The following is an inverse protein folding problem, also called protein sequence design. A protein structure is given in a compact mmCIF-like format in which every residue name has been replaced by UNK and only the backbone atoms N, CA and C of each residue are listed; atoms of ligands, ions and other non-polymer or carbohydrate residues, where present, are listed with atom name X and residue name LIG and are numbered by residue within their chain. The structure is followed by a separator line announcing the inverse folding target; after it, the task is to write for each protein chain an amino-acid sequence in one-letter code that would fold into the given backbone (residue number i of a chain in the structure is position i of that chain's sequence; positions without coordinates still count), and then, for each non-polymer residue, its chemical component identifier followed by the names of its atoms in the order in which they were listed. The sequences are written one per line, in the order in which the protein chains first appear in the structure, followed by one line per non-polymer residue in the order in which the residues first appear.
data_IF_342865666058
#
_entry.id   IF_342865666058
#
_cell.length_a   1.000
_cell.length_b   1.000
_cell.length_c   1.000
_cell.angle_alpha   90.00
_cell.angle_beta   90.00
_cell.angle_gamma   90.00
#
_symmetry.space_group_name_H-M   'P 1'
#
loop_
_entity.id
_entity.type
_entity.pdbx_description
1 polymer ?
#
# COMPACT_ATOMS: atom_id res chain seq x y z
N UNK A 1 -17.43 -27.47 -23.25
CA UNK A 1 -16.98 -26.10 -21.45
C UNK A 1 -15.64 -25.38 -22.03
N UNK A 2 -15.94 -24.49 -22.78
CA UNK A 2 -14.61 -23.64 -22.63
C UNK A 2 -13.61 -22.80 -21.58
N UNK A 3 -12.79 -23.40 -20.77
CA UNK A 3 -11.83 -22.96 -19.75
C UNK A 3 -11.09 -22.01 -20.35
N UNK A 4 -11.98 -20.78 -19.74
CA UNK A 4 -11.01 -19.79 -19.85
C UNK A 4 -9.76 -19.47 -18.98
N UNK A 5 -8.52 -19.72 -19.17
CA UNK A 5 -7.22 -19.24 -18.58
C UNK A 5 -7.16 -17.46 -18.91
N UNK A 6 -7.50 -16.99 -17.35
CA UNK A 6 -6.85 -15.29 -17.65
C UNK A 6 -5.58 -15.67 -17.02
N UNK A 7 -4.98 -15.54 -17.83
CA UNK A 7 -3.33 -15.04 -17.36
C UNK A 7 -3.41 -13.56 -16.60
N UNK A 8 -3.11 -13.57 -15.85
CA UNK A 8 -2.91 -12.28 -14.33
C UNK A 8 -1.40 -12.21 -15.27
N UNK A 9 -1.18 -10.62 -15.36
CA UNK A 9 0.12 -10.57 -15.62
C UNK A 9 1.27 -10.63 -14.69
N UNK A 10 2.08 -11.25 -14.45
CA UNK A 10 3.88 -11.79 -14.06
C UNK A 10 4.45 -11.10 -13.46
N UNK A 11 4.10 -9.75 -13.98
CA UNK A 11 5.10 -8.66 -13.71
C UNK A 11 5.60 -7.89 -12.48
N UNK A 12 4.52 -8.04 -11.28
CA UNK A 12 4.53 -7.86 -10.32
C UNK A 12 5.80 -8.37 -9.12
N UNK A 13 5.34 -9.96 -9.33
CA UNK A 13 5.88 -10.59 -8.62
C UNK A 13 7.10 -11.05 -8.47
N UNK A 14 7.70 -10.43 -9.36
CA UNK A 14 9.52 -10.99 -9.69
C UNK A 14 10.60 -9.89 -8.88
N UNK A 15 9.71 -8.71 -8.85
CA UNK A 15 10.77 -7.36 -8.14
C UNK A 15 11.23 -8.07 -7.08
N UNK A 16 10.46 -8.64 -6.04
CA UNK A 16 10.51 -9.01 -4.59
C UNK A 16 11.80 -9.97 -4.07
N UNK A 17 12.09 -10.78 -5.17
CA UNK A 17 12.79 -12.22 -4.51
C UNK A 17 14.50 -11.96 -5.42
N UNK A 18 14.72 -10.78 -6.16
CA UNK A 18 15.44 -11.31 -6.91
C UNK A 18 17.26 -9.84 -6.59
N UNK A 19 17.63 -10.05 -5.38
CA UNK A 19 18.73 -9.13 -4.78
C UNK A 19 19.78 -10.16 -4.33
N UNK A 20 20.39 -11.26 -5.24
CA UNK A 20 22.24 -10.91 -4.57
C UNK A 20 23.11 -11.63 -5.80
N UNK A 21 23.87 -10.83 -5.98
CA UNK A 21 25.43 -10.98 -7.01
C UNK A 21 24.91 -11.05 -8.64
N UNK A 22 25.60 -9.72 -8.64
CA UNK A 22 26.28 -9.96 -10.29
C UNK A 22 27.21 -8.72 -10.32
N UNK A 23 28.54 -8.72 -10.94
CA UNK A 23 29.73 -8.20 -10.55
C UNK A 23 29.79 -6.92 -12.01
N UNK A 24 29.97 -5.62 -11.43
CA UNK A 24 30.15 -4.43 -12.05
C UNK A 24 30.67 -4.72 -13.73
N UNK A 25 29.60 -4.05 -14.64
CA UNK A 25 29.57 -3.17 -15.40
C UNK A 25 29.61 -1.54 -15.83
N UNK A 26 30.54 -1.20 -16.05
CA UNK A 26 30.74 0.56 -16.03
C UNK A 26 30.21 0.48 -17.45
N UNK A 27 28.97 1.38 -17.47
CA UNK A 27 28.13 2.02 -18.29
C UNK A 27 26.77 2.41 -18.50
N UNK A 28 26.63 3.78 -17.74
CA UNK A 28 25.25 4.31 -16.99
C UNK A 28 25.18 5.11 -18.61
N UNK A 29 24.14 4.11 -18.93
CA UNK A 29 23.40 5.03 -19.89
C UNK A 29 22.17 6.15 -18.73
N UNK A 30 21.90 7.28 -18.66
CA UNK A 30 20.96 8.00 -18.08
C UNK A 30 19.71 7.04 -17.81
N UNK A 31 19.05 7.17 -16.80
CA UNK A 31 17.67 6.52 -16.81
C UNK A 31 16.94 6.99 -17.19
N UNK A 32 16.51 6.63 -18.74
CA UNK A 32 15.23 7.18 -19.27
C UNK A 32 13.98 7.26 -18.58
N UNK A 33 13.13 8.54 -18.26
CA UNK A 33 12.27 8.31 -17.81
C UNK A 33 11.08 7.55 -18.19
N UNK A 34 10.83 6.68 -17.85
CA UNK A 34 9.86 5.45 -18.83
C UNK A 34 8.21 6.08 -18.36
N UNK A 35 8.02 7.37 -19.34
CA UNK A 35 6.52 7.46 -19.58
C UNK A 35 5.82 6.07 -19.43
N UNK A 36 5.35 5.18 -18.79
CA UNK A 36 4.25 4.22 -19.11
C UNK A 36 3.22 4.70 -19.27
N UNK A 37 2.69 4.99 -20.38
CA UNK A 37 0.73 5.02 -20.79
C UNK A 37 0.34 4.02 -20.11
N UNK A 38 -0.29 3.82 -19.65
CA UNK A 38 -1.42 2.66 -19.14
C UNK A 38 -1.60 3.11 -17.29
N UNK A 39 -2.92 2.11 -17.12
CA UNK A 39 -3.30 1.87 -16.05
C UNK A 39 -2.18 2.47 -14.80
N UNK A 40 -2.06 2.87 -13.54
CA UNK A 40 -1.41 3.14 -12.31
C UNK A 40 -1.95 2.98 -11.32
N UNK A 41 -1.57 2.14 -10.43
CA UNK A 41 -2.02 1.87 -8.86
C UNK A 41 -1.81 3.87 -8.18
N UNK A 42 -2.45 4.21 -7.31
CA UNK A 42 -2.32 5.01 -6.31
C UNK A 42 -2.41 3.86 -5.13
N UNK A 43 -2.06 4.61 -3.89
CA UNK A 43 -2.07 4.29 -2.73
C UNK A 43 -2.92 5.06 -1.93
N UNK A 44 -4.22 4.81 -0.98
CA UNK A 44 -4.46 5.30 -0.21
C UNK A 44 -4.83 4.91 1.10
N UNK A 45 -4.71 5.61 2.25
CA UNK A 45 -5.09 4.61 3.32
C UNK A 45 -6.68 5.84 3.45
N UNK A 46 -7.98 4.84 4.23
CA UNK A 46 -9.05 5.43 4.39
C UNK A 46 -9.00 6.16 5.54
N UNK A 47 -9.23 7.79 5.08
CA UNK A 47 -8.33 8.38 6.24
C UNK A 47 -9.45 8.94 7.33
N UNK A 48 -10.98 8.63 7.48
CA UNK A 48 -12.24 9.42 8.09
C UNK A 48 -12.74 7.69 8.50
N UNK A 49 -13.64 7.81 9.09
CA UNK A 49 -14.65 7.10 9.30
C UNK A 49 -15.67 8.12 8.50
N UNK A 50 -15.56 7.10 7.21
CA UNK A 50 -16.34 7.36 5.77
C UNK A 50 -17.43 6.65 5.85
N UNK A 51 -18.25 6.04 6.27
CA UNK A 51 -18.69 4.75 6.39
C UNK A 51 -20.52 5.61 6.15
N UNK A 52 -20.65 6.69 6.69
CA UNK A 52 -21.65 7.58 6.29
C UNK A 52 -21.79 8.17 5.56
N UNK A 53 -20.50 8.73 4.97
CA UNK A 53 -20.51 9.24 3.44
C UNK A 53 -20.94 8.27 2.35
N UNK A 54 -20.34 6.79 2.51
CA UNK A 54 -20.96 6.45 1.60
C UNK A 54 -22.16 6.35 1.48
N UNK A 55 -22.91 6.08 2.92
CA UNK A 55 -24.40 5.30 3.06
C UNK A 55 -25.52 6.47 2.54
N UNK A 56 -25.09 8.11 2.45
CA UNK A 56 -25.41 8.97 2.25
C UNK A 56 -25.77 8.75 0.62
N UNK A 57 -24.35 8.47 -0.13
CA UNK A 57 -24.62 8.01 -1.87
C UNK A 57 -25.43 6.78 -2.45
N UNK A 58 -25.95 6.03 -1.04
CA UNK A 58 -26.48 4.70 -1.64
C UNK A 58 -25.25 3.78 -1.85
N UNK A 59 -23.92 3.83 -1.34
CA UNK A 59 -23.13 3.44 -1.78
C UNK A 59 -22.93 2.11 -1.11
N UNK A 60 -22.08 0.99 -0.35
CA UNK A 60 -21.74 -0.16 0.75
C UNK A 60 -20.31 0.57 0.97
N UNK A 61 -20.32 0.47 2.23
CA UNK A 61 -18.78 0.50 2.64
C UNK A 61 -18.11 -0.66 2.52
N UNK A 62 -17.34 -0.80 1.38
CA UNK A 62 -16.77 -1.96 1.07
C UNK A 62 -16.07 -1.47 -0.69
N UNK A 63 -15.12 -2.77 -0.77
CA UNK A 63 -14.41 -2.61 -2.38
C UNK A 63 -15.27 -2.23 -3.30
N UNK A 64 -16.64 -2.76 -3.38
CA UNK A 64 -17.30 -2.28 -4.92
C UNK A 64 -17.76 -1.18 -4.94
N UNK A 65 -18.38 -0.14 -3.10
CA UNK A 65 -18.51 0.71 -2.94
C UNK A 65 -17.65 1.92 -3.07
N UNK A 66 -16.32 1.45 -3.17
CA UNK A 66 -15.24 2.46 -3.37
C UNK A 66 -14.66 3.00 -4.86
N UNK A 67 -15.29 1.72 -5.45
CA UNK A 67 -15.28 1.84 -7.12
C UNK A 67 -16.02 2.57 -7.31
N UNK A 68 -17.36 2.36 -6.99
CA UNK A 68 -18.84 3.76 -7.58
C UNK A 68 -18.28 5.02 -6.50
N UNK A 69 -17.67 5.07 -5.58
CA UNK A 69 -17.48 6.75 -4.79
C UNK A 69 -16.47 7.01 -5.90
N UNK A 70 -15.62 6.29 -6.19
CA UNK A 70 -14.61 6.79 -7.44
C UNK A 70 -15.26 7.23 -8.74
N UNK A 71 -15.93 6.51 -9.02
CA UNK A 71 -16.63 6.26 -10.22
C UNK A 71 -15.68 5.95 -11.27
N UNK A 72 -16.33 5.54 -12.68
CA UNK A 72 -15.59 5.46 -14.24
C UNK A 72 -14.28 5.38 -13.55
N UNK A 73 -13.58 5.99 -13.04
CA UNK A 73 -11.74 6.09 -13.57
C UNK A 73 -10.89 5.31 -12.60
N UNK A 74 -11.44 3.98 -11.59
CA UNK A 74 -11.16 3.18 -10.96
C UNK A 74 -11.38 1.69 -11.63
N UNK A 75 -10.49 0.80 -12.10
CA UNK A 75 -11.29 -0.32 -12.08
C UNK A 75 -10.59 -1.32 -11.10
N UNK A 76 -9.88 -1.52 -9.96
CA UNK A 76 -9.42 -2.44 -9.10
C UNK A 76 -9.03 -1.94 -8.07
N UNK A 77 -9.57 -2.50 -6.88
CA UNK A 77 -9.25 -2.11 -5.41
C UNK A 77 -8.47 -2.99 -5.16
N UNK A 78 -7.18 -3.40 -4.20
CA UNK A 78 -6.74 -4.03 -3.78
C UNK A 78 -6.21 -3.79 -2.44
N UNK A 79 -6.22 -4.89 -1.80
CA UNK A 79 -5.79 -4.56 0.08
C UNK A 79 -4.97 -5.76 0.09
N UNK A 80 -3.64 -5.44 0.76
CA UNK A 80 -2.34 -6.06 1.03
C UNK A 80 -2.83 -7.40 2.13
N UNK A 81 -2.94 -8.91 2.23
CA UNK A 81 -2.98 -9.52 3.28
C UNK A 81 -1.55 -10.29 3.86
N UNK A 82 -1.17 -9.13 4.84
CA UNK A 82 -0.28 -9.63 5.68
C UNK A 82 -0.16 -11.20 5.70
N UNK A 83 -1.16 -12.19 6.32
CA UNK A 83 -0.59 -13.54 6.73
C UNK A 83 -0.14 -14.01 5.29
N UNK A 84 -0.80 -13.96 4.36
CA UNK A 84 -0.57 -14.70 3.31
C UNK A 84 0.69 -13.77 1.89
N UNK A 85 1.23 -12.34 3.04
CA UNK A 85 2.11 -11.74 1.70
C UNK A 85 1.62 -11.97 0.20
N UNK A 86 -0.27 -11.78 0.17
CA UNK A 86 -0.75 -11.29 -1.32
C UNK A 86 -1.82 -10.70 -1.24
N UNK A 87 -2.48 -9.81 -2.33
CA UNK A 87 -3.59 -9.11 -2.25
C UNK A 87 -5.18 -10.04 -2.50
N UNK A 88 -5.80 -9.55 -1.72
CA UNK A 88 -7.14 -9.25 -2.00
C UNK A 88 -7.44 -8.20 -2.83
N UNK A 89 -8.63 -9.14 -3.95
CA UNK A 89 -8.71 -7.95 -5.38
C UNK A 89 -9.92 -7.81 -5.72
N UNK A 90 -10.32 -6.32 -6.35
CA UNK A 90 -11.74 -6.72 -6.26
C UNK A 90 -11.76 -5.43 -7.65
N UNK A 91 -12.64 -6.06 -8.37
CA UNK A 91 -12.56 -5.38 -9.73
C UNK A 91 -14.12 -4.85 -9.97
N UNK A 92 -14.29 -3.73 -10.81
CA UNK A 92 -15.40 -2.82 -10.96
C UNK A 92 -16.69 -3.68 -11.88
N UNK A 93 -15.75 -4.88 -12.35
CA UNK A 93 -16.91 -5.85 -12.95
C UNK A 93 -17.93 -6.56 -11.93
N UNK A 94 -17.26 -6.89 -10.78
CA UNK A 94 -18.25 -7.22 -9.66
C UNK A 94 -17.92 -8.25 -9.29
N UNK A 95 -16.27 -8.74 -9.59
CA UNK A 95 -15.73 -10.01 -8.86
C UNK A 95 -14.09 -10.02 -8.05
N UNK A 96 -13.80 -10.75 -7.74
CA UNK A 96 -12.57 -10.55 -7.04
C UNK A 96 -11.75 -11.56 -6.23
N UNK A 97 -10.63 -11.62 -6.11
CA UNK A 97 -10.26 -12.82 -5.20
C UNK A 97 -10.14 -12.40 -3.72
N UNK A 98 -10.95 -12.83 -3.04
CA UNK A 98 -11.09 -12.60 -1.58
C UNK A 98 -10.63 -13.86 -0.62
N UNK A 99 -9.03 -13.50 0.06
CA UNK A 99 -9.24 -14.78 1.10
C UNK A 99 -8.43 -15.85 0.15
N UNK A 100 -7.53 -15.89 -1.38
CA UNK A 100 -7.12 -16.53 -1.97
C UNK A 100 -8.54 -16.85 -2.77
N UNK A 101 -9.50 -16.92 -2.48
CA UNK A 101 -10.64 -17.76 -3.31
C UNK A 101 -11.64 -16.57 -4.07
N UNK A 102 -11.94 -17.18 -5.59
CA UNK A 102 -12.60 -16.46 -6.66
C UNK A 102 -14.15 -16.41 -6.08
N UNK A 103 -14.11 -15.03 -6.01
CA UNK A 103 -15.96 -14.38 -5.32
C UNK A 103 -16.61 -13.49 -6.28
N UNK A 104 -17.71 -13.23 -5.80
CA UNK A 104 -18.65 -12.10 -6.11
C UNK A 104 -19.12 -11.35 -4.80
N UNK A 105 -18.82 -11.60 -4.02
CA UNK A 105 -18.79 -10.66 -2.66
C UNK A 105 -17.45 -9.97 -1.95
N UNK A 106 -17.70 -8.21 -2.29
CA UNK A 106 -16.66 -7.51 -1.95
C UNK A 106 -15.94 -7.77 -0.68
N UNK A 107 -14.83 -7.17 -0.70
CA UNK A 107 -14.31 -6.90 1.04
C UNK A 107 -14.66 -5.94 1.68
N UNK A 108 -15.18 -5.69 3.05
CA UNK A 108 -15.01 -4.65 3.82
C UNK A 108 -14.02 -3.83 3.66
N UNK A 109 -14.42 -2.23 3.94
CA UNK A 109 -13.25 -1.35 4.21
C UNK A 109 -12.65 -1.01 5.67
N UNK A 110 -12.60 -0.25 6.06
CA UNK A 110 -11.72 -0.14 7.32
C UNK A 110 -11.02 1.30 7.26
N UNK A 111 -11.06 2.17 8.18
CA UNK A 111 -10.58 3.22 8.22
C UNK A 111 -9.20 3.06 9.03
N UNK A 112 -8.27 3.87 8.53
CA UNK A 112 -7.05 3.25 8.80
C UNK A 112 -5.87 2.88 7.82
N UNK A 113 -6.84 1.72 7.22
CA UNK A 113 -6.52 0.50 6.67
C UNK A 113 -5.83 1.25 4.98
N UNK A 114 -4.91 0.69 4.34
CA UNK A 114 -4.30 0.59 3.51
C UNK A 114 -5.44 -0.15 1.93
N UNK A 115 -5.09 0.39 0.89
CA UNK A 115 -5.98 0.33 -0.31
C UNK A 115 -5.50 0.76 -1.43
N UNK A 116 -4.89 -0.01 -2.52
CA UNK A 116 -4.50 0.32 -4.16
C UNK A 116 -5.40 -0.11 -4.81
N UNK A 117 -5.32 1.29 -5.46
CA UNK A 117 -6.55 1.71 -6.41
C UNK A 117 -6.13 1.74 -7.97
N UNK A 118 -6.46 0.99 -8.69
CA UNK A 118 -5.65 0.60 -10.48
C UNK A 118 -6.88 2.02 -10.79
N UNK A 119 -6.03 2.91 -11.14
CA UNK A 119 -6.64 4.22 -11.86
C UNK A 119 -6.55 4.52 -13.51
N UNK A 120 -7.25 4.48 -14.42
CA UNK A 120 -7.62 4.44 -15.58
C UNK A 120 -7.07 5.57 -16.21
N UNK A 121 -5.74 5.63 -17.26
CA UNK A 121 -4.96 6.67 -18.02
C UNK A 121 -5.91 7.91 -18.54
N UNK A 122 -7.10 7.56 -18.69
CA UNK A 122 -8.10 8.54 -19.26
C UNK A 122 -8.83 9.45 -18.70
N UNK A 123 -8.89 9.61 -17.18
CA UNK A 123 -9.52 10.37 -16.46
C UNK A 123 -9.17 10.90 -15.25
N UNK A 124 -8.11 11.97 -14.91
CA UNK A 124 -7.75 12.57 -13.78
C UNK A 124 -8.69 12.72 -12.83
N UNK A 125 -9.51 12.05 -12.27
CA UNK A 125 -10.42 11.75 -11.39
C UNK A 125 -10.06 11.94 -9.43
N UNK A 126 -9.65 13.30 -9.27
CA UNK A 126 -9.61 13.81 -7.86
C UNK A 126 -10.81 12.78 -7.02
N UNK A 127 -10.73 12.68 -6.05
CA UNK A 127 -12.11 12.81 -5.37
C UNK A 127 -11.61 12.76 -4.14
N UNK A 128 -12.67 13.03 -3.15
CA UNK A 128 -12.62 13.05 -1.70
C UNK A 128 -13.81 12.59 -1.38
N UNK A 129 -12.77 12.13 0.08
CA UNK A 129 -13.73 11.03 1.03
C UNK A 129 -13.90 12.03 2.24
N UNK A 130 -15.00 12.51 2.94
CA UNK A 130 -15.52 12.73 3.66
C UNK A 130 -15.86 12.38 4.49
N UNK A 131 -15.80 12.00 5.89
CA UNK A 131 -15.98 11.42 7.09
C UNK A 131 -15.98 12.63 8.25
N UNK A 132 -16.60 11.45 9.42
CA UNK A 132 -16.01 11.68 11.01
C UNK A 132 -14.25 11.88 11.09
N UNK A 133 -13.76 12.39 11.87
CA UNK A 133 -12.30 12.20 12.67
C UNK A 133 -12.48 10.93 13.58
N UNK A 134 -11.69 10.16 13.12
CA UNK A 134 -11.60 8.70 14.46
C UNK A 134 -11.14 9.43 15.59
N UNK A 135 -11.65 8.58 16.93
CA UNK A 135 -10.77 9.28 18.28
C UNK A 135 -9.52 9.33 18.33
N UNK A 136 -8.78 10.04 18.69
CA UNK A 136 -7.92 9.81 19.29
C UNK A 136 -7.10 8.42 19.30
N UNK A 137 -6.40 7.72 19.22
CA UNK A 137 -5.97 6.24 19.64
C UNK A 137 -7.20 5.08 18.94
N UNK A 138 -7.98 5.86 17.81
CA UNK A 138 -8.64 4.39 17.30
C UNK A 138 -8.36 3.68 16.35
N UNK A 139 -7.05 4.47 15.90
CA UNK A 139 -6.86 3.75 15.02
C UNK A 139 -5.35 2.82 15.04
N UNK A 140 -5.34 1.31 15.35
CA UNK A 140 -4.26 1.15 15.40
C UNK A 140 -4.80 -0.23 14.56
N UNK A 141 -2.84 -0.70 14.33
CA UNK A 141 -2.60 -1.86 13.76
C UNK A 141 -1.88 -3.24 14.41
N UNK A 142 -2.51 -4.23 14.24
CA UNK A 142 -1.99 -5.59 14.92
C UNK A 142 -1.06 -6.30 13.88
N UNK A 143 0.36 -5.70 14.43
CA UNK A 143 1.37 -6.23 13.45
C UNK A 143 1.83 -7.44 13.06
N UNK A 144 1.72 -7.94 11.96
CA UNK A 144 1.82 -9.70 11.35
C UNK A 144 3.43 -9.86 11.18
N UNK A 145 4.27 -10.61 12.02
CA UNK A 145 5.85 -10.87 11.58
C UNK A 145 6.52 -12.16 11.77
N UNK A 146 7.20 -12.09 11.40
CA UNK A 146 8.19 -13.49 10.60
C UNK A 146 9.90 -13.50 9.91
N UNK A 147 10.62 -14.68 10.17
CA UNK A 147 11.67 -14.33 9.67
C UNK A 147 11.61 -15.68 7.79
N UNK A 148 11.38 -15.18 6.75
CA UNK A 148 11.98 -13.78 6.90
C UNK A 148 10.77 -12.69 6.77
N UNK A 149 10.94 -10.96 7.12
CA UNK A 149 10.19 -10.27 7.87
C UNK A 149 8.78 -10.47 6.85
N UNK A 150 7.38 -9.43 7.15
CA UNK A 150 6.32 -9.78 6.70
C UNK A 150 5.72 -8.26 6.36
N UNK A 151 4.90 -8.41 5.43
CA UNK A 151 4.68 -6.92 4.77
C UNK A 151 3.28 -6.92 5.38
N UNK A 152 3.22 -5.39 6.03
CA UNK A 152 1.81 -4.99 6.83
C UNK A 152 1.56 -3.70 6.20
N UNK A 153 0.18 -3.20 5.88
CA UNK A 153 -0.40 -1.81 5.06
C UNK A 153 -1.04 -1.60 6.20
N UNK A 154 0.13 -0.04 6.56
CA UNK A 154 -0.43 0.90 7.85
C UNK A 154 -0.69 2.20 7.01
N UNK A 155 -1.29 3.00 8.01
CA UNK A 155 -1.15 4.40 7.88
C UNK A 155 -0.68 5.14 9.17
N UNK A 156 -0.25 6.64 8.80
CA UNK A 156 0.39 7.14 10.02
C UNK A 156 -1.23 8.02 10.50
N UNK A 157 -1.70 7.54 12.06
CA UNK A 157 -2.60 7.86 12.65
C UNK A 157 -2.67 9.70 12.89
N UNK A 158 -3.63 10.48 13.12
CA UNK A 158 -3.87 11.71 13.15
C UNK A 158 -3.12 11.92 14.40
N UNK A 159 -2.77 11.18 15.35
CA UNK A 159 -2.19 11.73 16.38
C UNK A 159 -0.20 11.36 16.50
N UNK A 160 -0.26 10.80 16.00
CA UNK A 160 1.09 10.72 15.06
C UNK A 160 1.96 11.89 14.41
N UNK A 161 1.52 12.75 14.84
CA UNK A 161 2.11 14.29 13.99
C UNK A 161 3.95 14.39 14.29
N UNK A 162 4.44 13.89 15.28
CA UNK A 162 5.48 14.11 15.34
C UNK A 162 6.45 13.01 14.26
N UNK A 163 5.55 12.28 13.71
CA UNK A 163 6.56 11.50 13.22
C UNK A 163 6.83 11.90 11.44
N UNK A 164 7.75 12.62 11.20
CA UNK A 164 7.96 13.24 9.52
C UNK A 164 8.83 12.72 8.68
N UNK A 165 9.69 11.38 8.76
CA UNK A 165 9.82 10.88 8.11
C UNK A 165 10.26 8.90 8.02
N UNK A 166 10.78 8.65 7.42
CA UNK A 166 10.80 6.84 7.83
C UNK A 166 11.74 6.15 8.82
N UNK A 167 12.78 6.79 8.89
CA UNK A 167 13.82 6.30 9.78
C UNK A 167 13.01 6.74 11.22
N UNK A 168 11.87 7.86 11.62
CA UNK A 168 11.27 7.95 12.85
C UNK A 168 9.88 7.22 12.53
N UNK A 169 9.52 6.84 11.70
CA UNK A 169 8.44 6.10 11.65
C UNK A 169 8.57 4.43 11.62
N UNK A 170 10.01 4.14 11.40
CA UNK A 170 10.58 2.68 11.86
C UNK A 170 11.17 2.32 13.56
N UNK A 171 11.73 4.14 14.20
CA UNK A 171 11.61 3.40 15.38
C UNK A 171 10.50 4.30 15.72
N UNK A 172 9.48 4.31 15.45
CA UNK A 172 8.11 4.40 16.86
C UNK A 172 7.67 2.97 16.44
N UNK A 173 7.81 2.18 15.16
CA UNK A 173 6.89 0.35 15.33
C UNK A 173 7.80 -0.28 15.85
N UNK A 174 9.04 -0.12 16.04
CA UNK A 174 10.12 -0.90 16.35
C UNK A 174 10.13 -2.58 15.56
N UNK A 175 11.07 -3.38 15.64
CA UNK A 175 11.27 -4.27 14.97
C UNK A 175 10.71 -4.95 13.94
N UNK A 176 10.84 -3.74 12.81
CA UNK A 176 10.72 -3.59 11.65
C UNK A 176 12.01 -3.62 10.96
N UNK A 177 12.22 -4.11 9.65
CA UNK A 177 13.09 -4.38 8.66
C UNK A 177 13.51 -3.01 7.49
N UNK A 178 12.10 -2.75 7.05
CA UNK A 178 12.30 -2.57 5.95
C UNK A 178 10.46 -1.21 6.20
N UNK A 179 10.66 0.50 5.16
CA UNK A 179 9.32 0.89 5.55
C UNK A 179 9.70 1.07 3.82
N UNK A 180 8.23 1.09 3.62
CA UNK A 180 8.19 1.81 1.78
C UNK A 180 7.25 2.50 1.99
N UNK A 181 7.34 3.10 0.48
CA UNK A 181 5.95 4.00 0.25
C UNK A 181 5.59 3.67 -1.49
N UNK A 182 4.32 3.26 -2.08
CA UNK A 182 4.52 3.39 -3.46
C UNK A 182 5.01 4.72 -3.99
N UNK A 183 5.88 5.12 -4.66
CA UNK A 183 5.99 5.75 -5.89
C UNK A 183 5.20 6.32 -6.85
N UNK A 184 4.17 6.60 -7.06
CA UNK A 184 3.45 6.67 -7.89
C UNK A 184 3.56 7.07 -9.01
N UNK A 185 5.36 8.11 -9.46
CA UNK A 185 5.52 8.53 -10.99
C UNK A 185 6.12 7.63 -11.59
N UNK A 186 7.30 6.94 -10.70
CA UNK A 186 7.79 5.88 -11.31
C UNK A 186 7.03 4.04 -11.27
N UNK A 187 5.85 4.11 -10.32
CA UNK A 187 4.93 2.81 -9.95
C UNK A 187 6.29 1.77 -9.66
N UNK A 188 7.26 1.98 -8.49
CA UNK A 188 7.83 1.39 -8.03
C UNK A 188 7.86 2.08 -6.71
N UNK A 189 9.14 1.32 -5.79
CA UNK A 189 8.86 2.00 -3.82
C UNK A 189 10.03 2.41 -3.48
N UNK A 190 9.47 3.71 -3.12
CA UNK A 190 10.96 4.15 -2.37
C UNK A 190 10.78 3.58 -0.85
N UNK A 191 12.24 2.79 -0.57
CA UNK A 191 12.12 2.09 0.89
C UNK A 191 13.30 2.88 1.79
N UNK A 192 13.16 2.33 2.78
CA UNK A 192 13.99 2.54 4.02
C UNK A 192 14.42 1.10 4.58
N UNK A 193 15.88 1.18 4.49
CA UNK A 193 16.26 -0.48 5.11
C UNK A 193 16.60 -0.26 6.81
N UNK A 194 16.15 -0.14 7.51
CA UNK A 194 16.21 -0.15 8.80
C UNK A 194 17.48 -0.37 9.27
N UNK A 195 17.76 -1.47 9.73
CA UNK A 195 19.46 -2.48 9.74
C UNK A 195 20.56 -1.96 9.44
N UNK A 196 20.31 -1.19 8.26
CA UNK A 196 21.32 -1.22 7.14
C UNK A 196 21.83 0.60 6.99
N UNK A 197 20.57 1.02 7.70
CA UNK A 197 20.46 2.68 7.66
C UNK A 197 21.02 3.85 6.32
N UNK A 198 20.16 2.78 5.26
CA UNK A 198 20.27 3.74 3.87
C UNK A 198 18.71 2.75 3.22
N UNK A 199 18.36 3.91 1.94
CA UNK A 199 17.56 3.95 1.60
C UNK A 199 18.00 4.15 0.04
N UNK A 200 16.35 3.75 -0.48
CA UNK A 200 16.49 3.69 -2.36
C UNK A 200 15.20 4.64 -2.40
N UNK A 201 15.20 6.17 -2.79
CA UNK A 201 14.07 7.14 -2.83
C UNK A 201 14.24 7.23 -4.73
N UNK A 202 13.20 7.30 -5.76
CA UNK A 202 13.45 7.63 -6.65
C UNK A 202 14.52 7.24 -7.67
N UNK A 203 14.88 6.03 -7.14
CA UNK A 203 15.75 4.89 -7.88
C UNK A 203 17.13 4.87 -7.59
N UNK A 204 17.36 6.26 -6.62
CA UNK A 204 18.77 6.83 -6.03
C UNK A 204 18.75 5.96 -4.73
N UNK A 205 20.36 5.30 -4.40
CA UNK A 205 20.43 5.25 -2.88
C UNK A 205 20.99 6.68 -2.41
N UNK A 206 20.16 6.15 -0.77
CA UNK A 206 20.50 7.66 -0.27
C UNK A 206 20.77 6.89 1.20
N UNK A 207 21.48 7.69 1.91
CA UNK A 207 21.55 7.30 3.46
C UNK A 207 20.94 8.46 4.60
N UNK A 208 20.85 8.01 5.78
CA UNK A 208 20.54 8.93 7.27
C UNK A 208 21.46 10.35 6.67
N UNK A 209 20.58 11.84 6.72
CA UNK A 209 19.34 12.15 6.97
C UNK A 209 18.32 12.26 5.63
N UNK A 210 18.69 11.50 4.59
CA UNK A 210 18.38 11.93 2.98
C UNK A 210 17.07 10.50 2.94
N UNK A 211 16.57 10.05 4.03
CA UNK A 211 15.57 9.42 3.72
C UNK A 211 14.24 10.04 3.12
N UNK A 212 13.08 9.52 2.98
CA UNK A 212 11.62 10.06 2.65
C UNK A 212 10.58 10.16 3.80
N UNK A 213 10.50 11.70 3.30
CA UNK A 213 9.42 11.76 4.26
C UNK A 213 8.23 11.26 4.60
N UNK A 214 7.43 11.05 5.44
CA UNK A 214 6.22 10.34 5.94
C UNK A 214 5.04 11.33 6.37
N UNK A 215 4.12 10.89 5.94
CA UNK A 215 2.61 12.47 6.19
C UNK A 215 1.59 10.93 6.67
N UNK A 216 1.01 12.06 7.87
CA UNK A 216 -0.60 11.41 8.48
C UNK A 216 -1.44 11.10 7.33
N UNK A 217 -2.14 10.22 7.67
CA UNK A 217 -2.98 9.72 6.54
C UNK A 217 -2.40 9.05 5.48
N UNK A 218 -1.48 8.87 5.32
CA UNK A 218 -0.73 8.24 4.27
C UNK A 218 0.07 6.51 4.45
N UNK A 219 -0.50 6.40 3.10
CA UNK A 219 -0.22 4.59 3.21
C UNK A 219 1.37 3.99 3.32
N UNK A 220 1.76 3.36 4.54
CA UNK A 220 2.89 2.82 4.11
C UNK A 220 2.85 1.30 4.06
N UNK A 221 4.15 0.80 3.69
CA UNK A 221 4.13 -0.99 3.95
C UNK A 221 5.86 -1.31 5.27
N UNK A 222 5.39 -2.10 5.76
CA UNK A 222 6.50 -2.38 7.31
C UNK A 222 6.48 -3.41 6.99
N UNK A 223 8.09 -4.09 6.80
CA UNK A 223 8.05 -5.41 6.73
C UNK A 223 8.67 -5.76 7.81
N UNK A 224 7.82 -6.38 8.86
CA UNK A 224 8.01 -6.77 10.35
C UNK A 224 8.77 -8.16 10.49
N UNK A 225 9.25 -8.02 11.34
CA UNK A 225 10.13 -9.13 12.18
C UNK A 225 9.62 -10.11 12.99
N UNK A 226 10.13 -11.34 12.97
CA UNK A 226 9.53 -12.68 14.41
C UNK A 226 9.27 -11.46 15.33
N UNK A 227 10.52 -10.86 16.01
CA UNK A 227 9.80 -10.19 17.53
C UNK A 227 8.79 -9.23 17.00
N UNK A 228 8.59 -8.50 16.39
CA UNK A 228 7.20 -7.46 15.70
C UNK A 228 6.16 -7.98 15.59
N UNK A 229 5.88 -9.49 15.51
CA UNK A 229 4.67 -10.13 15.40
C UNK A 229 4.16 -10.05 16.67
N UNK A 230 2.89 -9.77 16.09
CA UNK A 230 1.80 -9.52 16.80
C UNK A 230 1.70 -8.08 18.10
N UNK A 231 2.85 -7.28 17.41
CA UNK A 231 3.04 -5.80 17.95
C UNK A 231 1.80 -5.00 17.55
N UNK A 232 1.03 -4.24 18.39
CA UNK A 232 -0.03 -3.11 18.31
C UNK A 232 0.51 -2.01 17.96
N UNK A 233 0.93 -1.00 16.95
CA UNK A 233 0.64 0.41 16.71
C UNK A 233 -0.66 1.02 16.32
N UNK A 234 -0.11 2.39 16.27
CA UNK A 234 0.28 2.78 17.49
C UNK A 234 0.42 2.35 18.83
N UNK A 235 1.44 2.21 20.19
CA UNK A 235 1.24 1.89 20.87
C UNK A 235 0.29 2.94 22.06
N UNK A 236 -0.66 2.17 22.41
CA UNK A 236 -1.93 3.07 23.03
C UNK A 236 -1.02 3.76 24.45
#
# INVERSE_FOLDING_TARGET
MKKVFILLPATILLAILGVLLLPWIAGQAAPQEQTTSGPKYNAIAMPLDAEQSFADLGYLYNSQGLLDYIGSSASQVLRLNASRQDFDSWFSGGFGVVDGIFTTTPFPLNTGEEYWILVNSNSPTSFSVVGEVPAAGSVDFTLIGSNPCKYNGISIPLDQSEISNAVELSASIGNIEQVLRLNTEHQDFDTWFVTANFGIVGGIFTTNPDDFPVKIGYPYWVCVNTTGNNTVWPMP
#
